data_IF_795109681288
#
_entry.id   IF_795109681288
#
_cell.length_a   1.000
_cell.length_b   1.000
_cell.length_c   1.000
_cell.angle_alpha   90.00
_cell.angle_beta   90.00
_cell.angle_gamma   90.00
#
_symmetry.space_group_name_H-M   'P 1'
#
loop_
_entity.id
_entity.type
_entity.pdbx_description
1 polymer ?
#
# COMPACT_ATOMS: atom_id res chain seq x y z
N UNK A 1 -16.35 -14.05 8.73
CA UNK A 1 -14.92 -13.36 9.03
C UNK A 1 -15.63 -12.77 10.63
N UNK A 2 -14.61 -12.48 11.26
CA UNK A 2 -15.16 -11.93 12.27
C UNK A 2 -15.83 -10.64 12.47
N UNK A 3 -15.47 -9.43 11.27
CA UNK A 3 -16.52 -8.48 10.86
C UNK A 3 -18.00 -9.18 11.02
N UNK A 4 -17.71 -9.75 9.90
CA UNK A 4 -19.61 -10.46 9.77
C UNK A 4 -20.11 -11.03 11.11
N UNK A 5 -19.19 -11.35 12.06
CA UNK A 5 -20.25 -11.84 13.28
C UNK A 5 -20.09 -10.85 14.28
N UNK A 6 -19.25 -9.77 13.97
CA UNK A 6 -19.65 -8.66 14.93
C UNK A 6 -20.59 -7.73 14.39
N UNK A 7 -20.90 -7.40 12.50
CA UNK A 7 -21.94 -6.57 12.00
C UNK A 7 -23.31 -7.74 12.48
N UNK A 8 -23.29 -8.80 12.40
CA UNK A 8 -24.44 -9.81 12.72
C UNK A 8 -25.00 -9.55 13.91
N UNK A 9 -23.88 -9.51 14.82
CA UNK A 9 -24.11 -8.71 16.72
C UNK A 9 -24.52 -7.61 17.15
N UNK A 10 -24.47 -6.59 16.09
CA UNK A 10 -25.04 -5.47 16.00
C UNK A 10 -26.43 -4.94 15.70
N UNK A 11 -26.17 -5.98 14.03
CA UNK A 11 -28.02 -5.83 13.48
C UNK A 11 -28.89 -6.59 14.58
N UNK A 12 -28.25 -7.94 15.72
CA UNK A 12 -29.46 -8.78 16.16
C UNK A 12 -28.62 -9.37 17.15
N UNK A 13 -28.45 -8.75 18.21
CA UNK A 13 -27.96 -9.01 19.64
C UNK A 13 -28.45 -10.18 19.77
N UNK A 14 -27.79 -10.98 20.41
CA UNK A 14 -28.08 -11.98 20.86
C UNK A 14 -28.69 -11.89 22.41
N UNK A 15 -29.61 -12.56 22.87
CA UNK A 15 -30.54 -12.74 23.91
C UNK A 15 -29.23 -12.58 25.49
N UNK A 16 -29.17 -11.67 26.33
CA UNK A 16 -28.44 -11.96 27.28
C UNK A 16 -26.64 -10.99 26.83
N UNK A 17 -26.90 -11.13 26.01
CA UNK A 17 -25.47 -10.34 25.39
C UNK A 17 -25.41 -8.86 25.93
N UNK A 18 -24.51 -8.71 26.30
CA UNK A 18 -24.70 -7.07 27.23
C UNK A 18 -23.14 -6.63 26.07
N UNK A 19 -22.64 -6.57 25.56
CA UNK A 19 -21.59 -6.42 24.83
C UNK A 19 -20.35 -7.48 24.38
N UNK A 20 -19.61 -6.76 23.75
CA UNK A 20 -18.15 -7.17 23.34
C UNK A 20 -16.80 -6.52 24.00
N UNK A 21 -16.21 -7.92 24.75
CA UNK A 21 -14.65 -7.05 25.09
C UNK A 21 -13.36 -7.44 23.97
N UNK A 22 -13.29 -6.54 23.93
CA UNK A 22 -11.51 -6.65 22.97
C UNK A 22 -10.30 -6.72 23.81
N UNK A 23 -10.11 -8.00 23.46
CA UNK A 23 -9.06 -8.58 24.52
C UNK A 23 -7.49 -7.96 23.58
N UNK A 24 -6.82 -7.54 24.55
CA UNK A 24 -5.20 -6.46 23.76
C UNK A 24 -5.42 -6.19 22.36
N UNK A 25 -5.64 -4.50 22.96
CA UNK A 25 -5.64 -3.40 21.91
C UNK A 25 -4.14 -3.51 21.33
N UNK A 26 -4.07 -3.23 20.13
CA UNK A 26 -2.99 -3.20 19.27
C UNK A 26 -1.79 -1.82 20.00
N UNK A 27 -0.74 -2.15 19.77
CA UNK A 27 0.20 -1.68 20.81
C UNK A 27 1.46 -0.59 19.36
N UNK A 28 1.97 0.66 19.63
CA UNK A 28 3.13 0.57 18.58
C UNK A 28 4.33 -0.76 18.44
N UNK A 29 4.44 -1.22 17.33
CA UNK A 29 5.68 -2.57 17.38
C UNK A 29 5.42 -3.55 17.40
N UNK A 30 3.98 -4.18 17.55
CA UNK A 30 3.32 -5.08 17.97
C UNK A 30 2.93 -5.96 16.50
N UNK A 31 4.29 -7.09 16.20
CA UNK A 31 4.11 -7.82 15.07
C UNK A 31 2.83 -8.93 15.22
N UNK A 32 2.14 -9.24 16.25
CA UNK A 32 1.55 -10.48 16.50
C UNK A 32 0.02 -10.05 17.01
N UNK A 33 -0.31 -8.86 16.59
CA UNK A 33 -1.68 -7.69 16.24
C UNK A 33 -1.75 -7.24 15.32
N UNK A 34 -3.40 -7.45 15.25
CA UNK A 34 -3.64 -6.58 14.12
C UNK A 34 -3.27 -4.73 14.48
N UNK A 35 -3.39 -4.43 13.58
CA UNK A 35 -3.13 -2.58 13.40
C UNK A 35 -4.33 -1.92 13.87
N UNK A 36 -4.10 -0.97 14.53
CA UNK A 36 -5.54 0.05 14.91
C UNK A 36 -6.61 -0.18 14.26
N UNK A 37 -6.00 0.58 12.27
CA UNK A 37 -7.57 0.59 11.85
C UNK A 37 -8.05 -0.58 11.24
N UNK A 38 -7.01 -1.96 11.20
CA UNK A 38 -7.70 -3.46 11.05
C UNK A 38 -8.97 -3.37 12.39
N UNK A 39 -8.44 -3.38 13.53
CA UNK A 39 -9.16 -3.67 14.50
C UNK A 39 -10.38 -2.56 14.60
N UNK A 40 -10.46 -1.41 14.24
CA UNK A 40 -11.41 -0.75 14.39
C UNK A 40 -12.40 -1.24 13.21
N UNK A 41 -11.86 -1.06 11.89
CA UNK A 41 -12.91 -2.08 11.20
C UNK A 41 -13.81 -3.27 11.86
N UNK A 42 -13.37 -4.13 12.33
CA UNK A 42 -13.68 -5.46 12.97
C UNK A 42 -14.31 -4.93 13.92
N UNK A 43 -14.40 -3.98 14.92
CA UNK A 43 -14.95 -3.82 15.75
C UNK A 43 -16.85 -3.10 15.36
N UNK A 44 -16.56 -2.12 14.10
CA UNK A 44 -17.43 -1.28 13.30
C UNK A 44 -18.52 -2.57 12.31
N UNK A 45 -18.07 -4.00 12.34
CA UNK A 45 -18.73 -4.86 11.68
C UNK A 45 -18.02 -4.52 9.91
N UNK A 46 -17.36 -3.97 9.49
CA UNK A 46 -16.56 -3.76 8.37
C UNK A 46 -15.63 -4.50 8.36
N UNK A 47 -15.94 -5.35 6.71
CA UNK A 47 -14.01 -6.56 6.73
C UNK A 47 -13.31 -6.05 6.26
N UNK A 48 -12.17 -5.74 6.77
CA UNK A 48 -11.01 -4.90 6.49
C UNK A 48 -10.45 -5.33 4.75
N UNK A 49 -10.25 -3.99 4.59
CA UNK A 49 -9.30 -4.07 2.88
C UNK A 49 -8.44 -3.59 2.51
N UNK A 50 -7.21 -4.16 2.07
CA UNK A 50 -5.75 -3.33 1.61
C UNK A 50 -6.28 -2.30 0.99
N UNK A 51 -5.61 -0.96 0.72
CA UNK A 51 -6.01 -0.14 0.01
C UNK A 51 -4.58 0.71 -0.28
N UNK A 52 -4.10 0.23 -1.78
CA UNK A 52 -2.64 1.08 -2.05
C UNK A 52 -2.46 2.03 -2.95
N UNK A 53 -1.55 3.06 -2.95
CA UNK A 53 -1.34 3.74 -3.44
C UNK A 53 -0.30 4.18 -3.75
N UNK A 54 0.02 4.38 -5.03
CA UNK A 54 1.22 4.93 -5.24
C UNK A 54 1.84 6.39 -5.35
N UNK A 55 2.71 6.92 -5.76
CA UNK A 55 2.90 8.56 -5.55
C UNK A 55 5.02 9.08 -5.73
N UNK A 56 4.35 9.53 -6.64
CA UNK A 56 6.05 10.28 -6.53
C UNK A 56 6.28 11.17 -5.64
N UNK A 57 7.55 11.36 -4.81
CA UNK A 57 7.80 12.08 -3.72
C UNK A 57 9.13 12.62 -4.42
N UNK A 58 9.32 14.55 -4.73
CA UNK A 58 10.24 14.75 -5.23
C UNK A 58 11.65 14.67 -4.14
N UNK A 59 12.71 14.63 -4.71
CA UNK A 59 14.00 14.88 -3.60
C UNK A 59 14.93 15.98 -4.43
N UNK A 60 14.51 17.04 -4.83
CA UNK A 60 14.85 18.06 -5.53
C UNK A 60 14.83 17.57 -7.39
N UNK A 61 16.00 18.56 -7.56
CA UNK A 61 16.13 18.87 -9.54
C UNK A 61 16.47 17.79 -10.17
N UNK A 62 14.72 17.00 -10.66
CA UNK A 62 14.14 15.75 -11.50
C UNK A 62 14.55 14.60 -10.69
N UNK A 63 14.96 14.65 -9.83
CA UNK A 63 15.14 13.14 -8.93
C UNK A 63 14.04 12.96 -7.97
N UNK A 64 13.26 11.53 -7.92
CA UNK A 64 11.90 11.59 -7.61
C UNK A 64 12.25 9.98 -6.54
N UNK A 65 11.16 9.74 -5.54
CA UNK A 65 11.27 8.45 -4.75
C UNK A 65 10.00 8.50 -5.22
N UNK A 66 9.49 6.69 -5.75
CA UNK A 66 8.53 6.47 -5.45
C UNK A 66 8.24 5.57 -4.37
N UNK A 67 7.12 6.09 -3.68
CA UNK A 67 6.24 5.93 -2.37
C UNK A 67 5.08 5.49 -3.00
N UNK A 68 4.85 4.10 -2.12
CA UNK A 68 3.77 3.27 -1.82
C UNK A 68 3.66 3.43 -0.64
N UNK A 69 2.00 3.61 -0.56
CA UNK A 69 1.46 3.56 0.93
C UNK A 69 -0.02 2.64 1.20
N UNK A 70 0.08 2.14 2.21
CA UNK A 70 -1.21 0.97 2.50
C UNK A 70 -2.33 1.88 3.34
N UNK A 71 -3.14 2.48 2.48
CA UNK A 71 -4.19 3.47 3.59
C UNK A 71 -5.52 2.76 3.66
N UNK A 72 -5.48 1.21 3.22
CA UNK A 72 -6.65 0.41 4.04
C UNK A 72 -6.33 -0.39 4.76
N UNK A 73 -7.68 -0.79 5.75
CA UNK A 73 -7.83 -1.42 7.27
C UNK A 73 -7.08 -2.70 7.15
N UNK A 74 -6.72 -3.36 5.94
CA UNK A 74 -6.13 -4.85 6.45
C UNK A 74 -4.71 -4.31 5.34
N UNK A 75 -3.60 -5.66 6.25
CA UNK A 75 -2.10 -5.09 5.54
C UNK A 75 -2.44 -6.37 4.06
N UNK A 76 -1.75 -5.89 3.23
CA UNK A 76 -1.18 -5.70 1.62
C UNK A 76 -0.04 -7.28 1.85
N UNK A 77 -0.10 -8.24 1.38
CA UNK A 77 0.47 -9.11 1.53
C UNK A 77 0.82 -9.95 0.04
N UNK A 78 2.23 -10.63 -0.32
CA UNK A 78 2.52 -11.56 -1.59
C UNK A 78 2.75 -10.38 -2.96
N UNK A 79 3.02 -11.22 -3.59
CA UNK A 79 2.90 -10.42 -4.67
C UNK A 79 3.21 -9.07 -5.23
N UNK A 80 3.70 -7.95 -5.51
CA UNK A 80 3.20 -6.72 -5.67
C UNK A 80 4.20 -5.84 -6.96
N UNK A 81 3.59 -5.46 -7.68
CA UNK A 81 4.07 -4.69 -8.67
C UNK A 81 3.45 -3.39 -8.90
N UNK A 82 4.53 -2.15 -9.61
CA UNK A 82 4.11 -0.89 -9.98
C UNK A 82 4.90 -0.81 -10.98
N UNK A 83 3.83 0.02 -11.97
CA UNK A 83 4.49 -0.17 -13.53
C UNK A 83 4.38 1.97 -14.12
N UNK A 84 5.13 1.86 -14.18
CA UNK A 84 5.76 3.54 -15.01
C UNK A 84 5.32 3.54 -16.15
N UNK A 85 4.91 4.60 -16.70
CA UNK A 85 4.15 4.41 -18.14
C UNK A 85 5.04 6.50 -18.11
N UNK A 86 6.12 6.21 -18.76
CA UNK A 86 6.92 7.64 -18.87
C UNK A 86 6.29 8.87 -19.37
N UNK A 87 5.14 8.16 -20.35
CA UNK A 87 4.22 9.55 -21.58
C UNK A 87 5.27 10.02 -22.24
N UNK A 88 4.98 11.65 -22.16
CA UNK A 88 6.60 11.94 -23.01
C UNK A 88 7.53 12.39 -22.22
N UNK A 89 8.07 11.86 -21.15
CA UNK A 89 8.94 11.71 -19.87
C UNK A 89 10.33 11.00 -20.53
N UNK A 90 11.44 11.25 -20.61
CA UNK A 90 12.82 10.86 -20.45
C UNK A 90 13.41 10.64 -19.32
N UNK A 91 13.32 8.85 -18.79
CA UNK A 91 14.07 8.63 -17.29
C UNK A 91 16.03 8.34 -18.03
N UNK A 92 16.78 9.03 -17.08
CA UNK A 92 17.68 9.35 -17.38
C UNK A 92 19.04 7.69 -15.98
N UNK A 93 18.01 7.89 -15.39
CA UNK A 93 18.03 6.81 -14.52
C UNK A 93 16.97 6.37 -13.63
N UNK A 94 17.20 4.81 -12.79
CA UNK A 94 16.14 4.42 -12.06
C UNK A 94 16.42 3.01 -11.24
N UNK A 95 16.60 3.17 -9.98
CA UNK A 95 17.10 1.97 -8.81
C UNK A 95 15.49 1.16 -8.68
N UNK A 96 15.55 0.12 -7.48
CA UNK A 96 14.33 -0.03 -6.81
C UNK A 96 15.34 -0.37 -5.59
N UNK A 97 14.53 -0.34 -4.19
CA UNK A 97 15.10 -0.25 -2.74
C UNK A 97 14.13 -1.37 -2.58
N UNK A 98 14.28 -1.83 -1.12
CA UNK A 98 13.86 -3.05 -0.46
C UNK A 98 13.39 -4.12 -0.72
N UNK A 99 13.89 -4.65 -1.74
CA UNK A 99 13.75 -5.92 -2.09
C UNK A 99 12.69 -5.81 -3.31
N UNK A 100 11.93 -5.07 -3.86
CA UNK A 100 12.18 -4.44 -5.53
C UNK A 100 13.00 -4.45 -6.22
N UNK A 101 12.79 -5.15 -7.69
CA UNK A 101 13.71 -4.97 -8.67
C UNK A 101 12.50 -3.73 -9.60
N UNK A 102 13.71 -2.98 -10.48
CA UNK A 102 13.18 -2.44 -11.39
C UNK A 102 13.62 -3.61 -13.09
N UNK A 103 12.40 -3.17 -14.12
CA UNK A 103 13.08 -3.70 -15.38
C UNK A 103 12.53 -2.48 -16.42
N UNK A 104 13.45 -2.09 -17.30
CA UNK A 104 13.22 -1.54 -18.45
C UNK A 104 12.73 -1.64 -19.67
N UNK A 105 11.53 -2.11 -20.13
CA UNK A 105 11.03 -2.50 -21.03
C UNK A 105 11.04 -1.60 -21.97
N UNK A 106 11.38 -1.92 -23.88
CA UNK A 106 11.88 -1.34 -24.86
C UNK A 106 10.85 -0.15 -25.26
N UNK A 107 9.96 0.00 -24.59
CA UNK A 107 8.79 0.96 -24.93
C UNK A 107 8.90 2.49 -23.59
N UNK A 108 9.80 2.11 -22.86
CA UNK A 108 10.15 3.17 -22.18
C UNK A 108 9.83 2.76 -20.47
N UNK A 109 8.72 1.85 -20.54
CA UNK A 109 8.02 1.69 -19.58
C UNK A 109 9.38 1.22 -18.25
N UNK A 110 8.59 1.30 -16.78
CA UNK A 110 9.50 0.79 -15.85
C UNK A 110 8.54 -0.18 -15.51
N UNK A 111 8.92 -1.71 -14.66
CA UNK A 111 7.89 -2.54 -13.89
C UNK A 111 9.07 -2.53 -12.26
N UNK A 112 8.67 -2.23 -11.51
CA UNK A 112 8.70 -2.45 -9.89
C UNK A 112 8.12 -3.27 -9.39
N UNK A 113 8.81 -4.53 -9.07
CA UNK A 113 8.25 -5.69 -8.61
C UNK A 113 8.73 -6.58 -7.12
N UNK A 114 8.04 -6.75 -6.32
CA UNK A 114 8.84 -7.38 -5.33
C UNK A 114 7.48 -8.96 -4.94
N UNK A 115 8.39 -9.99 -5.09
CA UNK A 115 7.53 -11.44 -4.93
C UNK A 115 6.70 -11.82 -4.10
N UNK A 116 7.62 -10.71 -2.55
CA UNK A 116 6.71 -10.81 -1.60
C UNK A 116 6.90 -9.96 -0.33
N UNK A 117 6.02 -8.70 -1.10
CA UNK A 117 5.75 -7.58 -0.53
C UNK A 117 5.01 -7.84 0.70
N UNK A 118 5.28 -7.22 1.92
CA UNK A 118 4.71 -6.81 3.13
C UNK A 118 4.38 -5.18 3.38
N UNK A 119 2.97 -4.34 2.88
CA UNK A 119 2.61 -3.23 3.56
C UNK A 119 1.51 -3.75 4.58
N UNK A 120 2.00 -3.08 5.51
CA UNK A 120 0.71 -2.99 6.67
C UNK A 120 0.17 -2.40 6.67
N UNK A 121 -1.09 -2.14 7.10
CA UNK A 121 -2.00 -1.41 7.10
C UNK A 121 -1.51 0.40 8.08
N UNK A 122 -1.56 1.69 7.39
CA UNK A 122 -1.13 2.43 7.75
C UNK A 122 0.32 2.74 7.32
N UNK A 123 1.04 1.52 6.51
CA UNK A 123 2.62 1.61 6.04
C UNK A 123 2.56 2.73 4.81
N UNK A 124 3.59 3.21 4.62
CA UNK A 124 4.67 3.87 3.73
C UNK A 124 5.83 3.27 3.30
N UNK A 125 6.07 3.06 2.24
CA UNK A 125 7.37 2.92 1.77
C UNK A 125 7.79 3.45 0.64
N UNK A 126 9.44 3.65 0.58
CA UNK A 126 10.06 4.21 -0.97
C UNK A 126 10.55 2.53 -1.12
N UNK A 127 9.82 2.48 -2.63
CA UNK A 127 10.00 1.32 -3.23
C UNK A 127 10.90 1.24 -4.22
N UNK A 128 11.54 2.30 -4.83
CA UNK A 128 12.41 3.11 -5.78
C UNK A 128 12.60 4.19 -6.07
N UNK A 129 13.51 4.57 -6.61
CA UNK A 129 13.98 6.48 -7.35
C UNK A 129 14.05 6.39 -8.70
N UNK A 130 13.82 7.49 -9.42
CA UNK A 130 13.85 7.84 -10.66
C UNK A 130 14.39 9.10 -11.15
N UNK A 131 15.36 9.14 -11.95
CA UNK A 131 15.58 10.54 -12.63
C UNK A 131 15.40 10.60 -13.59
N UNK A 132 14.43 11.75 -13.78
CA UNK A 132 13.88 12.39 -15.16
C UNK A 132 15.25 13.95 -15.48
N UNK A 133 14.48 13.97 -17.06
CA UNK A 133 15.56 14.93 -18.09
C UNK A 133 14.86 16.29 -17.33
N UNK A 134 15.39 17.34 -17.02
CA UNK A 134 15.07 18.89 -16.66
C UNK A 134 14.00 19.59 -17.60
N UNK A 135 13.66 18.72 -18.30
CA UNK A 135 13.18 19.39 -19.63
C UNK A 135 11.61 18.46 -19.63
N UNK A 136 11.32 17.44 -18.67
CA UNK A 136 10.10 16.13 -18.55
C UNK A 136 9.79 16.78 -17.17
N UNK A 137 8.34 16.78 -17.01
CA UNK A 137 7.43 16.87 -16.21
C UNK A 137 7.14 15.40 -14.84
N UNK A 138 7.40 15.37 -13.80
CA UNK A 138 6.77 14.13 -13.52
C UNK A 138 5.11 13.76 -13.44
N UNK A 139 4.32 14.44 -13.57
CA UNK A 139 2.89 14.75 -13.78
C UNK A 139 2.75 13.71 -15.07
N UNK A 140 3.39 13.55 -15.80
CA UNK A 140 2.96 13.09 -17.61
C UNK A 140 3.69 11.45 -17.26
N UNK A 141 3.87 11.21 -15.58
CA UNK A 141 4.29 9.40 -15.73
C UNK A 141 3.07 9.04 -14.53
N UNK A 142 2.27 8.09 -15.76
CA UNK A 142 1.36 7.53 -15.18
C UNK A 142 1.95 6.46 -14.65
N UNK A 143 0.90 6.09 -12.99
CA UNK A 143 1.18 4.87 -12.09
C UNK A 143 0.51 3.68 -12.28
N UNK A 144 0.32 2.65 -11.95
CA UNK A 144 -0.59 1.69 -12.55
C UNK A 144 0.15 0.35 -11.39
N UNK A 145 -0.75 -0.17 -10.35
CA UNK A 145 -0.24 -1.01 -9.47
C UNK A 145 -1.20 -1.98 -9.25
N UNK A 146 -0.48 -3.44 -9.44
CA UNK A 146 -0.51 -4.68 -9.80
C UNK A 146 -0.12 -5.63 -8.52
N UNK A 147 -1.18 -6.87 -7.95
CA UNK A 147 -2.34 -6.82 -8.44
C UNK A 147 -3.09 -5.83 -7.68
N UNK A 148 -4.30 -5.99 -7.88
CA UNK A 148 -5.54 -4.53 -7.48
C UNK A 148 -6.09 -5.25 -5.55
#
# INVERSE_FOLDING_TARGET
SMADLVAAWVSDRPAGMVGILWYRMPVWGDQWNWRWDTLEAVMLGRVPRASVTARWVERGRGLYDLEVANEGSADRAGPFAVRVHPGNGSVQGCDAVRGFRVENHPDGELLFTNASCRLRSGDRAIIGWMRIEASSSVESFHLEIFPD
#
